data_IF_956000396658
#
_entry.id   IF_956000396658
#
_cell.length_a   1.000
_cell.length_b   1.000
_cell.length_c   1.000
_cell.angle_alpha   90.00
_cell.angle_beta   90.00
_cell.angle_gamma   90.00
#
_symmetry.space_group_name_H-M   'P 1'
#
loop_
_entity.id
_entity.type
_entity.pdbx_description
1 polymer ?
#
# COMPACT_ATOMS: atom_id res chain seq x y z
N UNK A 1 -26.09 -22.19 61.63
CA UNK A 1 -25.46 -22.41 60.51
C UNK A 1 -24.63 -21.53 60.29
N UNK A 2 -23.39 -21.70 60.14
CA UNK A 2 -22.00 -20.51 59.92
C UNK A 2 -20.98 -21.55 58.69
N UNK A 3 -21.11 -22.36 58.26
CA UNK A 3 -19.83 -23.38 57.51
C UNK A 3 -20.61 -22.95 55.93
N UNK A 4 -20.86 -22.97 55.60
CA UNK A 4 -21.21 -22.90 54.38
C UNK A 4 -20.63 -21.60 53.35
N UNK A 5 -21.07 -20.02 54.44
CA UNK A 5 -19.71 -18.95 54.04
C UNK A 5 -18.49 -18.97 54.31
N UNK A 6 -17.71 -19.86 55.31
CA UNK A 6 -16.43 -19.36 54.96
C UNK A 6 -16.11 -20.53 53.66
N UNK A 7 -16.01 -21.23 53.59
CA UNK A 7 -16.58 -22.38 52.26
C UNK A 7 -16.65 -21.76 50.85
N UNK A 8 -17.29 -20.73 50.78
CA UNK A 8 -17.41 -19.93 49.55
C UNK A 8 -16.52 -19.24 49.34
N UNK A 9 -16.43 -18.12 50.76
CA UNK A 9 -15.58 -17.16 50.57
C UNK A 9 -14.34 -17.71 50.24
N UNK A 10 -13.64 -18.99 50.73
CA UNK A 10 -12.41 -19.38 50.50
C UNK A 10 -12.10 -19.73 48.94
N UNK A 11 -13.55 -20.26 47.96
CA UNK A 11 -13.39 -20.64 46.83
C UNK A 11 -13.58 -19.46 45.82
N UNK A 12 -13.82 -18.27 46.48
CA UNK A 12 -13.63 -17.29 45.67
C UNK A 12 -12.58 -16.44 45.65
N UNK A 13 -12.00 -16.52 46.92
CA UNK A 13 -10.95 -16.11 47.00
C UNK A 13 -9.49 -16.64 46.32
N UNK A 14 -9.45 -18.48 45.83
CA UNK A 14 -8.94 -18.66 45.47
C UNK A 14 -9.44 -18.60 43.32
N UNK A 15 -10.02 -18.71 43.31
CA UNK A 15 -10.89 -18.23 42.14
C UNK A 15 -10.05 -16.80 41.81
N UNK A 16 -10.17 -15.71 42.29
CA UNK A 16 -9.82 -14.35 42.22
C UNK A 16 -8.49 -14.39 42.25
N UNK A 17 -7.33 -15.22 43.20
CA UNK A 17 -6.37 -15.10 43.34
C UNK A 17 -5.87 -16.42 42.24
N UNK A 18 -6.28 -17.10 41.30
CA UNK A 18 -5.82 -17.76 39.78
C UNK A 18 -6.61 -16.91 38.84
N UNK A 19 -7.20 -16.07 39.00
CA UNK A 19 -7.38 -14.95 37.77
C UNK A 19 -6.48 -13.59 38.43
N UNK A 20 -6.17 -13.51 39.09
CA UNK A 20 -4.85 -12.27 39.26
C UNK A 20 -3.42 -13.01 38.70
N UNK A 21 -3.38 -14.16 39.48
CA UNK A 21 -2.31 -14.69 38.64
C UNK A 21 -2.08 -14.87 36.90
N UNK A 22 -2.93 -15.46 36.18
CA UNK A 22 -3.06 -15.58 35.49
C UNK A 22 -3.23 -13.80 34.39
N UNK A 23 -3.56 -12.91 34.84
CA UNK A 23 -3.55 -11.68 34.60
C UNK A 23 -1.78 -11.48 34.41
N UNK A 24 -1.25 -10.92 35.19
CA UNK A 24 0.50 -10.74 35.99
C UNK A 24 0.88 -11.50 34.88
N UNK A 25 1.09 -12.92 34.88
CA UNK A 25 1.54 -13.82 33.93
C UNK A 25 1.26 -13.15 32.34
N UNK A 26 0.06 -13.40 32.03
CA UNK A 26 -0.22 -12.98 30.63
C UNK A 26 0.31 -11.54 30.33
N UNK A 27 0.52 -10.46 31.62
CA UNK A 27 1.34 -9.09 31.33
C UNK A 27 2.52 -9.26 31.23
N UNK A 28 3.11 -9.90 31.73
CA UNK A 28 4.51 -10.31 31.92
C UNK A 28 4.85 -11.21 30.51
N UNK A 29 4.10 -11.95 29.73
CA UNK A 29 4.23 -12.15 28.95
C UNK A 29 4.62 -11.55 27.49
N UNK A 30 3.82 -10.36 27.57
CA UNK A 30 3.03 -9.23 26.59
C UNK A 30 4.02 -8.35 26.87
N UNK A 31 4.81 -8.24 27.42
CA UNK A 31 5.65 -6.89 28.08
C UNK A 31 7.14 -7.43 27.39
N UNK A 32 7.49 -9.00 27.68
CA UNK A 32 8.45 -9.90 26.73
C UNK A 32 8.25 -10.06 25.55
N UNK A 33 6.90 -10.44 25.14
CA UNK A 33 7.10 -10.02 23.96
C UNK A 33 7.07 -8.97 22.77
N UNK A 34 6.52 -8.05 23.28
CA UNK A 34 6.85 -6.31 22.66
C UNK A 34 7.42 -5.49 22.82
N UNK A 35 9.14 -5.73 23.78
CA UNK A 35 9.74 -5.15 24.33
C UNK A 35 10.23 -3.62 23.59
N UNK A 36 10.29 -4.16 21.83
CA UNK A 36 10.85 -3.07 21.31
C UNK A 36 9.61 -2.20 20.63
N UNK A 37 8.09 -2.32 20.92
CA UNK A 37 7.09 -1.33 21.00
C UNK A 37 7.10 -0.73 21.85
N UNK A 38 7.45 -1.34 23.36
CA UNK A 38 7.12 -0.55 24.30
C UNK A 38 8.66 0.24 24.40
N UNK A 39 9.68 0.09 24.07
CA UNK A 39 10.76 1.24 24.20
C UNK A 39 10.39 2.30 22.98
N UNK A 40 9.94 1.90 22.07
CA UNK A 40 9.44 3.20 20.85
C UNK A 40 8.61 3.67 21.34
N UNK A 41 7.32 3.18 22.24
CA UNK A 41 6.20 4.06 22.47
C UNK A 41 6.77 5.06 23.90
N UNK A 42 7.72 4.67 24.88
CA UNK A 42 8.24 5.32 25.49
C UNK A 42 9.14 6.77 24.71
N UNK A 43 9.92 6.28 24.03
CA UNK A 43 10.58 7.06 23.48
C UNK A 43 10.01 8.45 22.94
N UNK A 44 8.73 8.19 22.28
CA UNK A 44 7.38 8.76 21.47
C UNK A 44 6.65 9.60 22.78
N UNK A 45 6.73 9.30 23.75
CA UNK A 45 5.56 9.80 24.91
C UNK A 45 6.65 10.63 26.22
N UNK A 46 7.63 9.73 25.93
CA UNK A 46 8.82 10.34 27.31
C UNK A 46 9.65 10.96 27.04
N UNK A 47 10.15 11.02 25.57
CA UNK A 47 11.73 11.47 25.25
C UNK A 47 12.65 10.84 25.92
N UNK A 48 12.32 9.32 26.37
CA UNK A 48 13.09 8.29 27.42
C UNK A 48 12.99 7.36 26.67
N UNK A 49 14.19 6.49 27.07
CA UNK A 49 13.65 4.39 26.72
C UNK A 49 13.47 4.47 27.93
N UNK A 50 12.34 3.54 28.24
CA UNK A 50 11.77 2.28 29.33
C UNK A 50 12.79 1.29 29.38
N UNK A 51 13.89 0.65 28.91
CA UNK A 51 14.60 0.10 29.27
C UNK A 51 15.22 -0.42 30.77
N UNK A 52 14.95 -1.76 31.32
CA UNK A 52 14.94 -2.03 32.77
C UNK A 52 16.53 -1.90 32.63
N UNK A 53 17.29 -1.42 33.11
CA UNK A 53 18.89 -1.75 33.12
C UNK A 53 19.20 -2.96 33.90
N UNK A 54 19.99 -3.29 32.92
CA UNK A 54 20.53 -4.92 33.43
C UNK A 54 19.43 -6.25 32.44
N UNK A 55 17.98 -6.15 32.37
CA UNK A 55 17.44 -6.91 31.77
C UNK A 55 17.32 -6.54 30.60
N UNK A 56 17.59 -5.53 29.84
CA UNK A 56 17.28 -4.39 28.29
C UNK A 56 18.54 -5.86 28.28
N UNK A 57 19.71 -6.36 28.48
CA UNK A 57 20.87 -7.04 27.22
C UNK A 57 20.78 -8.47 28.00
N UNK A 58 20.13 -8.57 28.98
CA UNK A 58 19.79 -10.30 29.12
C UNK A 58 19.55 -11.10 27.69
N UNK A 59 20.62 -12.29 26.85
CA UNK A 59 19.99 -12.84 25.73
C UNK A 59 18.58 -13.52 26.17
N UNK A 60 18.09 -14.54 27.42
CA UNK A 60 16.86 -14.44 27.56
C UNK A 60 16.07 -13.54 27.87
N UNK A 61 15.85 -12.06 27.81
CA UNK A 61 15.18 -11.02 27.97
C UNK A 61 14.42 -10.60 26.21
N UNK A 62 15.82 -10.54 25.31
CA UNK A 62 15.85 -10.27 24.03
C UNK A 62 15.66 -11.15 23.54
N UNK A 63 15.31 -12.76 23.49
CA UNK A 63 14.47 -13.74 22.85
C UNK A 63 13.18 -13.26 22.52
N UNK A 64 12.40 -12.60 23.50
CA UNK A 64 11.42 -12.42 23.42
C UNK A 64 10.94 -12.05 22.39
N UNK A 65 11.55 -10.70 21.72
CA UNK A 65 11.56 -9.69 20.56
C UNK A 65 11.83 -9.84 19.41
N UNK A 66 12.85 -11.22 19.39
CA UNK A 66 13.73 -11.88 18.21
C UNK A 66 12.17 -12.90 18.29
N UNK A 67 11.94 -13.65 19.11
CA UNK A 67 10.36 -14.26 18.74
C UNK A 67 9.22 -14.18 17.90
N UNK A 68 9.19 -12.37 18.41
CA UNK A 68 8.02 -12.00 17.98
C UNK A 68 8.34 -11.88 16.45
N UNK A 69 9.85 -11.45 16.38
CA UNK A 69 9.92 -10.94 14.53
C UNK A 69 10.56 -12.62 14.04
N UNK A 70 10.40 -13.60 14.76
CA UNK A 70 10.43 -14.83 13.99
C UNK A 70 8.62 -15.07 13.73
N UNK A 71 7.76 -14.53 14.44
CA UNK A 71 6.51 -15.15 14.53
C UNK A 71 5.66 -14.66 13.19
N UNK A 72 6.67 -13.06 13.35
CA UNK A 72 5.86 -12.19 11.72
C UNK A 72 6.40 -12.73 10.77
N UNK A 73 7.35 -13.36 10.40
CA UNK A 73 8.40 -13.92 9.39
C UNK A 73 7.69 -15.30 9.06
N UNK A 74 7.53 -15.92 9.92
CA UNK A 74 7.56 -17.20 9.96
C UNK A 74 5.03 -16.97 9.30
N UNK A 75 4.74 -16.41 10.06
CA UNK A 75 3.51 -15.86 9.61
C UNK A 75 3.33 -15.24 8.35
N UNK A 76 3.97 -14.20 7.81
CA UNK A 76 4.50 -13.21 6.19
C UNK A 76 4.33 -14.97 5.12
N UNK A 77 5.57 -15.42 5.70
CA UNK A 77 5.57 -16.80 4.71
C UNK A 77 4.43 -17.80 4.74
N UNK A 78 4.06 -17.89 5.87
CA UNK A 78 2.25 -18.68 5.81
C UNK A 78 1.41 -18.45 5.10
N UNK A 79 1.41 -16.77 5.32
CA UNK A 79 0.34 -16.41 3.94
C UNK A 79 0.62 -16.28 3.33
N UNK A 80 1.96 -16.40 2.44
CA UNK A 80 2.47 -16.39 0.88
C UNK A 80 2.24 -17.55 0.76
N UNK A 81 2.31 -18.67 1.60
CA UNK A 81 1.95 -20.35 1.11
C UNK A 81 0.72 -20.64 1.09
N UNK A 82 -0.34 -20.08 1.87
CA UNK A 82 -1.97 -20.44 2.11
C UNK A 82 -2.47 -20.03 0.95
N UNK A 83 -2.36 -18.77 0.22
CA UNK A 83 -2.55 -18.21 -0.93
C UNK A 83 -2.74 -19.34 -2.16
N UNK A 84 -3.44 -20.01 -2.75
CA UNK A 84 -3.00 -21.22 -3.35
C UNK A 84 -2.68 -20.63 -4.42
N UNK A 85 -1.32 -21.59 -5.11
CA UNK A 85 -1.52 -21.79 -6.30
C UNK A 85 -3.01 -22.92 -6.68
N UNK A 86 -3.18 -21.83 -7.66
CA UNK A 86 -4.66 -22.17 -8.29
C UNK A 86 -4.37 -23.38 -9.31
N UNK A 87 -3.44 -24.61 -8.98
CA UNK A 87 -3.69 -25.72 -9.58
C UNK A 87 -5.11 -25.68 -10.05
N UNK A 88 -5.31 -25.00 -10.97
CA UNK A 88 -6.85 -25.72 -11.77
C UNK A 88 -5.87 -27.36 -12.76
N UNK A 89 -6.51 -27.90 -12.02
CA UNK A 89 -6.17 -29.14 -12.44
C UNK A 89 -6.71 -29.21 -13.78
N UNK A 90 -5.65 -29.20 -15.26
CA UNK A 90 -6.39 -29.95 -16.45
C UNK A 90 -7.61 -30.71 -16.62
N UNK A 91 -8.34 -30.67 -16.22
CA UNK A 91 -9.45 -31.48 -16.48
C UNK A 91 -9.91 -30.70 -18.09
N UNK A 92 -9.43 -31.64 -18.67
CA UNK A 92 -10.50 -31.56 -20.47
C UNK A 92 -11.63 -30.80 -20.16
N UNK A 93 -11.83 -29.39 -20.78
CA UNK A 93 -13.30 -29.27 -21.11
C UNK A 93 -14.22 -30.06 -22.28
N UNK A 94 -14.60 -31.02 -21.99
CA UNK A 94 -15.70 -31.31 -23.03
C UNK A 94 -16.58 -30.65 -23.25
N UNK A 95 -17.00 -29.93 -24.23
CA UNK A 95 -17.47 -28.94 -24.71
C UNK A 95 -19.17 -30.08 -24.70
N UNK A 96 -20.52 -29.43 -23.97
CA UNK A 96 -21.55 -30.27 -24.71
C UNK A 96 -22.28 -30.11 -25.83
N UNK A 97 -22.90 -30.41 -26.85
CA UNK A 97 -23.10 -30.69 -28.25
C UNK A 97 -24.16 -28.67 -28.16
N UNK A 98 -24.21 -28.13 -28.87
CA UNK A 98 -25.26 -26.82 -28.78
C UNK A 98 -26.69 -27.44 -29.07
N UNK A 99 -27.75 -27.15 -28.52
CA UNK A 99 -28.94 -27.19 -28.11
C UNK A 99 -29.60 -26.78 -28.95
N UNK A 100 -30.56 -27.47 -29.95
CA UNK A 100 -31.52 -26.71 -31.17
C UNK A 100 -32.02 -25.60 -30.52
N UNK A 101 -31.97 -24.50 -31.10
CA UNK A 101 -32.82 -23.31 -30.97
C UNK A 101 -33.83 -23.06 -31.37
N UNK A 102 -34.95 -23.32 -30.70
CA UNK A 102 -36.45 -23.27 -31.21
C UNK A 102 -37.30 -21.59 -31.10
N UNK A 103 -37.11 -21.44 -32.63
CA UNK A 103 -37.15 -19.85 -33.43
C UNK A 103 -38.79 -19.75 -33.07
N UNK A 104 -39.62 -19.15 -32.46
CA UNK A 104 -40.42 -18.27 -31.67
C UNK A 104 -40.61 -17.20 -33.16
N UNK A 105 -42.12 -17.52 -34.26
CA UNK A 105 -42.02 -17.19 -35.30
C UNK A 105 -43.13 -15.95 -34.97
N UNK A 106 -42.92 -14.92 -35.03
CA UNK A 106 -43.58 -13.67 -34.77
C UNK A 106 -44.29 -12.90 -35.98
N UNK A 107 -45.16 -13.44 -37.27
CA UNK A 107 -45.64 -12.90 -38.54
C UNK A 107 -46.71 -11.78 -37.77
N UNK A 108 -46.74 -10.87 -37.75
CA UNK A 108 -47.14 -9.43 -38.22
C UNK A 108 -48.85 -9.31 -38.42
N UNK A 109 -49.45 -8.37 -38.70
CA UNK A 109 -49.27 -6.80 -38.71
C UNK A 109 -49.86 -5.65 -37.73
N UNK A 110 -49.46 -4.82 -37.27
CA UNK A 110 -49.89 -3.36 -38.11
C UNK A 110 -49.53 -1.83 -37.21
N UNK A 111 -49.06 -0.71 -38.04
CA UNK A 111 -48.97 -0.21 -39.05
C UNK A 111 -49.07 1.29 -38.67
N UNK A 112 -47.92 1.86 -40.00
CA UNK A 112 -47.77 3.32 -39.66
C UNK A 112 -46.37 3.14 -38.92
N UNK A 113 -45.18 4.31 -38.83
CA UNK A 113 -45.11 5.44 -40.07
C UNK A 113 -44.27 5.36 -41.17
N UNK A 114 -43.53 6.21 -41.84
CA UNK A 114 -42.86 6.08 -43.03
C UNK A 114 -41.26 6.57 -42.37
N UNK A 115 -40.24 6.68 -42.95
CA UNK A 115 -39.13 6.91 -42.64
C UNK A 115 -38.59 8.03 -43.49
N UNK A 116 -38.17 9.55 -43.41
CA UNK A 116 -37.77 10.43 -44.39
C UNK A 116 -36.48 10.35 -45.02
N UNK A 117 -36.19 10.34 -45.93
CA UNK A 117 -34.88 10.40 -46.69
C UNK A 117 -34.12 11.70 -46.64
N UNK A 118 -32.86 12.23 -46.61
CA UNK A 118 -32.37 13.55 -46.91
C UNK A 118 -31.03 13.13 -48.20
N UNK A 119 -31.15 13.48 -48.97
CA UNK A 119 -29.85 13.36 -50.28
C UNK A 119 -28.28 14.62 -50.57
N UNK A 120 -27.27 14.12 -51.05
CA UNK A 120 -26.63 15.10 -50.68
C UNK A 120 -25.88 15.75 -52.02
N UNK A 121 -25.50 17.05 -52.01
CA UNK A 121 -24.80 17.57 -53.33
C UNK A 121 -25.13 18.86 -54.06
N UNK A 122 -24.28 19.65 -54.50
CA UNK A 122 -22.95 19.67 -54.39
C UNK A 122 -22.22 21.24 -54.51
N UNK A 123 -20.89 21.47 -54.42
CA UNK A 123 -19.65 22.14 -55.08
C UNK A 123 -20.34 23.70 -54.94
N UNK A 124 -19.14 24.31 -54.57
CA UNK A 124 -18.49 25.24 -55.16
C UNK A 124 -16.96 25.26 -54.48
N UNK A 125 -15.83 25.99 -56.15
CA UNK A 125 -14.88 26.34 -56.04
C UNK A 125 -14.63 27.92 -55.64
N UNK A 126 -13.31 28.52 -55.53
CA UNK A 126 -11.43 28.16 -55.86
C UNK A 126 -10.84 29.37 -54.99
N UNK A 127 -9.45 29.62 -55.40
CA UNK A 127 -8.49 28.97 -55.85
C UNK A 127 -7.42 28.61 -55.25
N UNK A 128 -6.29 27.58 -56.09
CA UNK A 128 -5.09 26.96 -55.12
C UNK A 128 -4.16 28.57 -55.39
N UNK A 129 -2.95 28.27 -54.79
CA UNK A 129 -1.58 27.99 -54.69
C UNK A 129 -0.64 27.49 -54.92
N UNK A 130 0.69 27.47 -55.40
CA UNK A 130 1.49 26.54 -55.81
C UNK A 130 2.59 26.56 -54.71
N UNK A 131 3.67 25.26 -54.56
CA UNK A 131 4.59 25.29 -53.29
C UNK A 131 5.69 25.58 -54.03
N UNK A 132 6.27 26.10 -53.31
CA UNK A 132 8.10 26.45 -53.85
C UNK A 132 8.82 25.15 -53.25
N UNK A 133 9.99 24.48 -54.02
CA UNK A 133 10.85 23.07 -53.95
C UNK A 133 11.61 23.70 -52.83
N UNK A 134 11.90 23.12 -51.58
CA UNK A 134 12.89 23.17 -50.81
C UNK A 134 13.74 21.50 -50.97
N UNK A 135 15.22 21.61 -50.46
CA UNK A 135 15.91 20.26 -51.03
C UNK A 135 15.74 19.39 -50.42
N UNK A 136 16.01 18.05 -50.94
CA UNK A 136 16.40 16.46 -49.90
C UNK A 136 17.53 16.88 -48.77
N UNK A 137 17.17 16.53 -47.66
CA UNK A 137 18.02 16.22 -46.97
C UNK A 137 18.30 14.54 -46.64
N UNK A 138 19.66 14.16 -46.26
CA UNK A 138 20.01 12.74 -46.59
C UNK A 138 19.45 12.00 -45.22
N UNK A 139 18.94 10.97 -45.33
CA UNK A 139 18.63 9.96 -44.73
C UNK A 139 20.02 9.33 -44.27
N UNK A 140 20.15 9.84 -42.81
CA UNK A 140 21.07 8.58 -42.06
C UNK A 140 20.34 7.95 -40.93
N UNK A 141 20.51 6.27 -41.40
CA UNK A 141 20.10 5.40 -40.42
C UNK A 141 20.53 5.21 -39.25
N UNK A 142 20.30 6.08 -38.16
CA UNK A 142 20.58 5.30 -36.58
C UNK A 142 20.28 4.52 -36.40
N UNK A 143 20.32 3.19 -35.90
CA UNK A 143 19.47 1.45 -35.29
C UNK A 143 18.98 2.46 -34.50
N UNK A 144 17.56 2.12 -34.05
CA UNK A 144 16.31 2.71 -33.52
C UNK A 144 16.31 1.95 -32.20
N UNK A 145 17.12 2.82 -30.93
CA UNK A 145 16.70 2.30 -29.86
C UNK A 145 15.46 2.25 -29.31
N UNK A 146 14.63 1.23 -28.76
CA UNK A 146 13.14 0.81 -27.85
C UNK A 146 13.02 2.15 -28.01
N UNK A 147 12.06 3.05 -28.27
CA UNK A 147 10.82 4.10 -27.99
C UNK A 147 10.12 3.81 -26.68
N UNK A 148 10.40 4.83 -25.37
CA UNK A 148 9.66 4.70 -24.39
C UNK A 148 8.11 4.52 -24.63
N UNK A 149 7.68 3.50 -24.09
CA UNK A 149 5.99 3.29 -23.97
C UNK A 149 5.20 4.39 -23.49
N UNK A 150 4.92 5.08 -24.42
CA UNK A 150 3.79 6.13 -23.99
C UNK A 150 3.09 5.52 -22.73
N UNK A 151 3.13 6.17 -21.38
CA UNK A 151 1.99 5.85 -20.49
C UNK A 151 0.52 6.04 -21.33
N UNK A 152 -0.42 5.55 -20.54
CA UNK A 152 -1.77 5.16 -20.80
C UNK A 152 -2.67 6.85 -19.99
N UNK A 153 -3.33 7.53 -20.46
CA UNK A 153 -4.05 8.35 -19.36
C UNK A 153 -4.14 7.72 -18.48
N UNK A 154 -3.62 8.68 -17.53
CA UNK A 154 -4.11 7.90 -15.62
C UNK A 154 -3.04 6.71 -14.94
N UNK A 155 -1.91 6.34 -15.87
CA UNK A 155 -0.49 5.43 -15.55
C UNK A 155 0.24 6.50 -15.35
N UNK A 156 1.06 5.80 -14.44
CA UNK A 156 2.08 6.85 -13.33
C UNK A 156 3.22 5.83 -13.38
N UNK A 157 3.13 4.84 -13.77
CA UNK A 157 4.47 4.11 -14.18
C UNK A 157 4.50 2.81 -14.81
N UNK A 158 5.41 2.47 -15.57
CA UNK A 158 5.48 1.24 -16.13
C UNK A 158 6.93 0.15 -15.56
N UNK A 159 6.06 -1.49 -16.13
CA UNK A 159 7.12 -2.56 -15.52
C UNK A 159 7.32 -3.00 -16.86
N UNK A 160 8.08 -4.01 -17.03
CA UNK A 160 8.70 -4.92 -18.24
C UNK A 160 8.61 -5.91 -17.72
N UNK A 161 9.16 -6.99 -18.57
CA UNK A 161 9.31 -8.26 -18.39
C UNK A 161 10.78 -8.38 -17.63
N UNK A 162 10.42 -9.19 -16.19
CA UNK A 162 11.89 -9.65 -15.42
C UNK A 162 12.36 -8.39 -14.31
N UNK A 163 11.08 -7.04 -14.55
CA UNK A 163 11.32 -5.92 -13.14
C UNK A 163 10.77 -6.32 -12.48
N UNK A 164 10.82 -6.04 -11.37
CA UNK A 164 10.41 -5.78 -10.28
C UNK A 164 9.73 -4.61 -9.07
N UNK A 165 9.05 -4.95 -8.06
CA UNK A 165 8.47 -3.70 -7.36
C UNK A 165 8.53 -3.93 -6.05
N UNK A 166 9.59 -2.95 -5.30
CA UNK A 166 9.77 -2.96 -3.40
C UNK A 166 8.75 -2.07 -3.07
N UNK A 167 8.13 -2.58 -1.66
CA UNK A 167 7.54 -2.07 -1.41
C UNK A 167 7.80 -2.06 0.23
N UNK A 168 7.72 -0.96 0.38
CA UNK A 168 7.54 0.23 1.72
C UNK A 168 7.21 0.67 2.16
N UNK A 169 7.08 0.16 3.79
CA UNK A 169 6.00 0.93 4.60
C UNK A 169 5.83 -0.05 5.88
N UNK A 170 4.84 0.71 6.41
CA UNK A 170 4.29 0.54 7.78
C UNK A 170 2.94 -0.60 8.29
N UNK A 171 2.34 -0.40 8.93
CA UNK A 171 1.27 -1.86 8.91
C UNK A 171 0.42 -1.32 7.69
N UNK A 172 0.19 -0.01 7.47
CA UNK A 172 -0.90 -0.08 6.41
C UNK A 172 -0.28 -0.49 5.12
N UNK A 173 1.29 -0.62 4.76
CA UNK A 173 1.56 -0.93 3.45
C UNK A 173 0.98 -2.80 3.91
N UNK A 174 1.97 -3.30 5.25
CA UNK A 174 1.58 -4.54 5.50
C UNK A 174 0.10 -5.41 5.28
N UNK A 175 -0.75 -4.85 5.02
CA UNK A 175 -2.44 -4.96 5.42
C UNK A 175 -2.07 -5.05 3.15
N UNK A 176 -1.78 -3.97 2.62
CA UNK A 176 -1.77 -3.94 1.12
C UNK A 176 -0.87 -4.65 0.66
N UNK A 177 0.14 -4.72 0.44
CA UNK A 177 1.57 -6.02 -0.06
C UNK A 177 1.20 -7.50 -0.56
N UNK A 178 0.52 -7.90 0.61
CA UNK A 178 0.24 -9.28 0.18
C UNK A 178 -0.40 -8.97 -0.82
N UNK A 179 -1.70 -8.70 -1.35
CA UNK A 179 -2.87 -8.26 -2.42
C UNK A 179 -2.28 -7.90 -3.63
N UNK A 180 -0.89 -6.79 -3.43
CA UNK A 180 -0.60 -6.25 -4.44
C UNK A 180 0.54 -7.28 -5.02
N UNK A 181 1.27 -7.85 -4.33
CA UNK A 181 2.20 -8.81 -5.02
C UNK A 181 1.74 -10.00 -4.74
N UNK A 182 0.91 -10.55 -5.07
CA UNK A 182 -0.17 -11.61 -5.31
C UNK A 182 -1.11 -11.09 -6.76
N UNK A 183 -1.34 -10.07 -6.70
CA UNK A 183 -2.03 -9.42 -8.48
C UNK A 183 -0.87 -9.74 -9.50
N UNK A 184 0.33 -9.12 -8.94
CA UNK A 184 1.61 -8.96 -9.89
C UNK A 184 2.08 -9.92 -10.57
N UNK A 185 2.39 -10.69 -9.67
CA UNK A 185 2.47 -12.09 -9.59
C UNK A 185 2.04 -13.44 -10.56
N UNK A 186 1.00 -12.87 -10.67
CA UNK A 186 -0.22 -13.94 -11.02
C UNK A 186 -0.72 -13.35 -12.31
N UNK A 187 -0.65 -12.04 -12.38
CA UNK A 187 -1.70 -11.47 -13.92
C UNK A 187 -0.39 -11.01 -14.82
N UNK A 188 0.47 -10.52 -14.37
CA UNK A 188 2.16 -10.05 -14.87
C UNK A 188 3.42 -10.62 -14.72
N UNK A 189 3.61 -11.70 -14.12
CA UNK A 189 4.89 -12.22 -13.32
C UNK A 189 5.76 -11.63 -12.84
N UNK A 190 5.30 -10.46 -12.56
CA UNK A 190 6.37 -9.69 -11.47
C UNK A 190 6.38 -9.80 -10.40
N UNK A 191 8.06 -9.99 -10.03
CA UNK A 191 8.42 -9.98 -8.71
C UNK A 191 8.58 -8.93 -7.77
N UNK A 192 8.37 -9.19 -6.42
CA UNK A 192 8.01 -8.39 -5.49
C UNK A 192 9.24 -8.53 -4.58
N UNK A 193 9.81 -7.58 -3.83
CA UNK A 193 10.25 -7.21 -2.60
C UNK A 193 9.58 -6.60 -1.43
N UNK A 194 9.11 -7.19 -0.89
CA UNK A 194 8.55 -6.22 0.89
C UNK A 194 9.18 -6.88 1.64
N UNK A 195 9.58 -5.43 2.55
CA UNK A 195 10.39 -4.93 3.55
C UNK A 195 9.43 -4.25 4.50
N UNK A 196 7.79 -3.86 4.33
CA UNK A 196 6.96 -3.48 4.97
C UNK A 196 6.80 -4.01 6.59
N UNK A 197 6.84 -3.14 7.71
CA UNK A 197 6.97 -3.48 8.93
C UNK A 197 6.77 -2.94 10.27
N UNK A 198 5.99 -3.39 10.71
CA UNK A 198 4.76 -2.74 11.66
C UNK A 198 5.73 -1.38 12.62
N UNK A 199 4.85 -0.44 13.32
CA UNK A 199 5.37 0.40 14.15
C UNK A 199 6.85 1.19 13.39
N UNK A 200 6.78 0.61 11.94
CA UNK A 200 7.95 1.88 11.57
C UNK A 200 7.47 3.73 11.17
N UNK A 201 7.94 3.80 10.87
CA UNK A 201 7.72 5.20 10.11
C UNK A 201 9.02 6.26 9.54
N UNK A 202 8.85 7.83 9.01
CA UNK A 202 10.31 8.22 8.98
C UNK A 202 10.78 8.76 10.05
N UNK A 203 9.92 8.71 10.98
CA UNK A 203 10.40 10.03 12.46
C UNK A 203 11.64 9.23 13.09
N UNK A 204 11.20 8.09 13.39
CA UNK A 204 12.54 7.01 14.57
C UNK A 204 13.73 6.07 13.72
N UNK A 205 14.14 6.92 13.13
CA UNK A 205 15.65 6.24 11.95
C UNK A 205 16.31 4.80 13.42
N UNK A 206 16.14 5.29 14.77
CA UNK A 206 16.77 4.25 15.89
C UNK A 206 16.03 3.38 15.84
N UNK A 207 14.91 3.33 15.35
CA UNK A 207 14.20 2.15 15.85
C UNK A 207 14.18 1.32 14.69
N UNK A 208 13.75 1.86 12.71
CA UNK A 208 13.56 1.42 11.89
C UNK A 208 14.35 2.73 10.99
N UNK A 209 15.48 2.23 9.56
CA UNK A 209 15.88 3.59 8.89
C UNK A 209 15.49 3.41 7.92
N UNK A 210 14.31 3.70 7.38
CA UNK A 210 14.17 3.44 5.72
C UNK A 210 14.90 4.31 4.71
N UNK A 211 14.81 5.32 5.06
CA UNK A 211 16.11 5.59 3.85
C UNK A 211 17.53 5.19 3.43
N UNK A 212 17.74 4.25 4.84
CA UNK A 212 19.04 3.50 4.62
C UNK A 212 18.53 2.13 4.05
N UNK A 213 17.39 1.89 4.55
CA UNK A 213 16.81 0.08 4.14
C UNK A 213 16.41 0.11 2.73
N UNK A 214 16.11 1.32 1.95
CA UNK A 214 15.84 1.82 0.65
C UNK A 214 17.18 1.76 -0.14
N UNK A 215 18.28 2.12 0.45
CA UNK A 215 19.44 2.57 0.03
C UNK A 215 20.01 0.99 -0.71
N UNK A 216 20.31 -0.01 0.82
CA UNK A 216 20.66 -1.21 0.84
C UNK A 216 20.07 -1.76 -0.30
N UNK A 217 18.27 -1.74 -0.17
CA UNK A 217 17.85 -2.97 -1.19
C UNK A 217 18.20 -2.28 -2.76
N UNK A 218 18.18 -1.59 -2.88
CA UNK A 218 18.21 -0.99 -4.13
C UNK A 218 19.98 -1.11 -5.17
N UNK A 219 20.90 -1.05 -4.15
CA UNK A 219 22.43 -1.40 -4.28
C UNK A 219 22.26 -2.88 -4.85
N UNK A 220 21.47 -3.86 -3.73
CA UNK A 220 21.63 -5.64 -4.20
C UNK A 220 20.19 -5.60 -5.14
N UNK A 221 18.98 -4.87 -4.93
CA UNK A 221 18.67 -5.67 -6.08
C UNK A 221 18.27 -5.05 -7.07
N UNK A 222 19.24 -4.79 -8.39
CA UNK A 222 18.95 -3.66 -9.77
C UNK A 222 17.66 -4.16 -10.70
N UNK A 223 16.66 -5.34 -10.35
CA UNK A 223 15.49 -5.61 -11.63
C UNK A 223 14.61 -4.20 -10.89
N UNK A 224 15.03 -4.22 -9.21
CA UNK A 224 13.79 -3.11 -9.15
C UNK A 224 13.80 -1.83 -9.98
N UNK A 225 12.58 -1.35 -10.64
CA UNK A 225 12.33 -0.63 -11.31
C UNK A 225 10.90 0.39 -11.19
N UNK A 226 9.88 -0.42 -10.40
CA UNK A 226 9.21 0.95 -9.38
C UNK A 226 9.13 0.44 -7.37
N UNK A 227 9.01 1.63 -6.98
CA UNK A 227 9.03 1.47 -5.27
C UNK A 227 7.59 1.71 -5.02
N UNK A 228 6.85 1.44 -4.67
CA UNK A 228 5.73 1.76 -3.64
C UNK A 228 5.41 2.41 -2.40
N UNK A 229 5.45 3.02 -1.73
CA UNK A 229 5.47 3.76 -0.27
C UNK A 229 4.56 4.32 0.19
N UNK A 230 4.41 3.12 1.37
CA UNK A 230 2.94 3.59 2.47
C UNK A 230 3.24 3.77 3.80
N UNK A 231 3.49 5.24 4.11
CA UNK A 231 3.55 5.26 5.24
C UNK A 231 3.11 6.81 5.96
N UNK A 232 3.07 6.66 7.50
CA UNK A 232 1.60 7.90 8.10
C UNK A 232 1.59 7.76 9.79
N UNK A 233 0.99 7.06 9.61
CA UNK A 233 0.69 6.56 11.28
C UNK A 233 1.29 6.81 12.46
N UNK A 234 2.40 6.10 12.23
CA UNK A 234 3.60 6.42 13.71
C UNK A 234 4.29 7.23 13.52
N UNK A 235 4.37 8.45 12.56
CA UNK A 235 5.47 9.53 12.18
C UNK A 235 5.10 11.14 12.96
N UNK A 236 3.62 11.37 13.10
CA UNK A 236 3.12 12.37 14.09
C UNK A 236 3.54 12.88 15.41
N UNK A 237 4.55 12.25 15.93
CA UNK A 237 5.27 12.41 17.31
C UNK A 237 6.41 13.86 17.12
N UNK A 238 7.28 13.60 18.27
CA UNK A 238 8.25 14.54 17.93
C UNK A 238 9.45 14.06 17.89
N UNK A 239 10.27 14.44 17.20
CA UNK A 239 11.32 13.70 16.25
C UNK A 239 12.90 13.90 17.06
N UNK A 240 13.30 12.79 17.58
CA UNK A 240 14.96 12.82 18.10
C UNK A 240 16.03 13.52 17.58
N UNK A 241 17.19 14.48 17.57
CA UNK A 241 18.11 14.63 16.77
C UNK A 241 19.42 14.76 17.34
N UNK A 242 19.55 13.69 17.76
CA UNK A 242 20.75 12.96 18.67
C UNK A 242 20.70 13.24 20.32
N UNK A 243 21.98 12.15 20.79
CA UNK A 243 21.74 12.31 22.06
C UNK A 243 21.89 13.58 22.55
N UNK A 244 21.44 13.99 23.25
CA UNK A 244 21.43 15.19 24.46
C UNK A 244 20.65 16.45 23.84
N UNK A 245 20.39 16.32 22.51
CA UNK A 245 19.45 17.93 22.22
C UNK A 245 18.25 17.28 22.08
N UNK A 246 17.60 18.79 22.35
CA UNK A 246 15.88 18.33 22.65
C UNK A 246 15.24 17.89 21.18
N UNK A 247 13.73 17.43 21.62
CA UNK A 247 13.16 17.04 20.56
C UNK A 247 12.50 18.19 19.87
N UNK A 248 12.64 17.68 18.50
CA UNK A 248 12.01 18.42 17.29
C UNK A 248 10.59 18.45 17.40
N UNK A 249 9.63 19.21 17.95
CA UNK A 249 8.21 19.29 18.33
C UNK A 249 7.80 19.24 16.93
N UNK A 250 7.04 18.10 16.48
CA UNK A 250 5.26 17.78 15.53
C UNK A 250 5.07 19.05 15.00
N UNK A 251 5.48 18.96 13.69
CA UNK A 251 5.26 20.19 13.02
C UNK A 251 6.14 21.71 12.82
N UNK A 252 7.58 21.44 13.98
CA UNK A 252 8.37 23.20 14.00
C UNK A 252 8.49 23.17 12.39
N UNK A 253 9.36 23.82 12.03
CA UNK A 253 9.71 23.88 10.67
C UNK A 253 11.15 23.29 10.91
N UNK A 254 11.77 22.89 12.14
CA UNK A 254 12.80 22.11 12.31
C UNK A 254 12.84 20.95 11.82
N UNK A 255 11.44 20.37 12.30
CA UNK A 255 10.84 19.47 12.43
C UNK A 255 10.75 18.67 10.94
N UNK A 256 9.93 19.81 9.92
CA UNK A 256 9.45 19.82 8.82
C UNK A 256 10.66 19.16 7.73
N UNK A 257 11.69 20.57 8.22
CA UNK A 257 13.08 20.06 7.18
C UNK A 257 13.99 18.81 7.47
N UNK A 258 13.48 18.19 8.73
CA UNK A 258 14.21 17.47 8.93
C UNK A 258 13.46 16.11 8.32
N UNK A 259 12.71 15.93 8.49
CA UNK A 259 11.20 15.22 8.10
C UNK A 259 11.38 15.44 6.49
N UNK A 260 11.46 16.32 5.67
CA UNK A 260 11.26 16.47 3.97
C UNK A 260 12.97 15.99 3.65
N UNK A 261 13.80 16.22 4.59
CA UNK A 261 15.25 15.62 4.43
C UNK A 261 15.45 13.97 4.50
N UNK A 262 14.35 13.30 4.69
CA UNK A 262 14.08 11.62 5.21
C UNK A 262 13.24 11.21 3.93
N UNK A 263 12.36 12.12 3.48
CA UNK A 263 11.79 11.47 2.14
C UNK A 263 12.63 11.63 0.96
N UNK A 264 13.48 13.47 0.84
CA UNK A 264 14.68 13.26 -0.25
C UNK A 264 15.27 12.57 -0.37
N UNK A 265 16.06 12.09 1.01
CA UNK A 265 16.92 10.62 0.93
C UNK A 265 16.21 9.30 0.37
N UNK A 266 14.92 9.33 0.86
CA UNK A 266 14.12 7.89 -0.27
C UNK A 266 14.48 7.93 -1.79
N UNK A 267 13.73 9.33 -1.76
CA UNK A 267 13.52 9.49 -3.60
C UNK A 267 14.63 9.82 -4.46
N UNK A 268 15.86 10.78 -3.95
CA UNK A 268 16.93 10.59 -4.26
C UNK A 268 17.44 9.22 -4.54
N UNK A 269 18.23 7.98 -3.57
CA UNK A 269 18.22 7.04 -3.96
C UNK A 269 17.34 6.08 -5.20
N UNK A 270 16.10 6.14 -4.83
CA UNK A 270 15.24 5.86 -6.13
C UNK A 270 15.85 6.49 -7.64
N UNK A 271 15.92 8.01 -7.54
CA UNK A 271 16.17 8.81 -8.74
C UNK A 271 17.65 7.82 -9.38
N UNK A 272 18.32 7.78 -8.41
CA UNK A 272 19.96 6.69 -9.02
C UNK A 272 20.15 5.54 -9.39
N UNK A 273 18.80 4.99 -9.29
CA UNK A 273 18.69 3.51 -9.57
C UNK A 273 17.77 3.77 -10.89
N UNK A 274 17.54 4.76 -11.38
CA UNK A 274 16.40 5.07 -12.17
C UNK A 274 14.81 4.00 -11.80
N UNK A 275 14.69 4.31 -10.66
CA UNK A 275 13.21 3.28 -10.18
C UNK A 275 12.35 4.90 -9.94
N UNK A 276 11.08 4.10 -10.36
CA UNK A 276 10.06 5.27 -10.34
C UNK A 276 9.39 5.15 -9.02
N UNK A 277 8.83 5.82 -8.34
CA UNK A 277 8.15 5.79 -7.11
C UNK A 277 6.71 6.54 -7.18
N UNK A 278 5.88 5.52 -6.77
CA UNK A 278 4.50 5.89 -6.09
C UNK A 278 4.48 5.91 -4.85
N UNK A 279 4.21 7.08 -3.92
CA UNK A 279 4.16 7.29 -2.85
C UNK A 279 2.55 7.11 -2.32
N UNK A 280 1.85 6.66 -1.54
CA UNK A 280 0.34 6.15 -1.69
C UNK A 280 0.54 6.92 -0.02
N UNK A 281 -0.69 7.99 0.14
CA UNK A 281 -0.76 9.17 1.11
C UNK A 281 -1.28 8.19 1.81
N UNK A 282 -1.24 8.03 2.89
CA UNK A 282 -2.32 7.73 4.49
C UNK A 282 -3.74 8.09 4.65
N UNK A 283 -4.43 7.68 4.48
CA UNK A 283 -5.81 7.98 4.37
C UNK A 283 -6.39 8.84 5.58
N UNK A 284 -7.52 9.00 5.44
CA UNK A 284 -8.40 10.47 6.71
C UNK A 284 -8.68 8.95 7.84
N UNK A 285 -8.11 9.03 9.36
CA UNK A 285 -8.57 8.65 10.20
C UNK A 285 -9.36 8.77 11.40
N UNK A 286 -10.31 7.64 11.95
CA UNK A 286 -11.14 8.04 12.86
C UNK A 286 -10.88 9.49 14.10
N UNK A 287 -10.01 8.84 14.56
CA UNK A 287 -9.59 10.16 15.59
C UNK A 287 -8.69 11.35 14.92
N UNK A 288 -9.81 12.69 14.87
CA UNK A 288 -9.73 14.04 14.52
C UNK A 288 -7.83 14.22 14.43
N UNK A 289 -7.57 14.27 15.78
CA UNK A 289 -6.06 15.04 15.70
C UNK A 289 -4.84 13.91 14.69
N UNK A 290 -5.46 12.85 14.53
CA UNK A 290 -4.34 12.08 13.75
C UNK A 290 -4.78 11.87 12.54
N UNK A 291 -5.59 12.42 12.16
CA UNK A 291 -6.51 12.49 10.51
C UNK A 291 -5.86 13.92 10.31
N UNK A 292 -5.66 15.06 10.93
CA UNK A 292 -5.42 16.24 10.79
C UNK A 292 -3.80 16.36 10.61
N UNK A 293 -3.24 14.70 11.29
CA UNK A 293 -1.89 14.78 11.22
C UNK A 293 -1.37 14.15 10.03
N UNK A 294 -2.10 12.91 9.36
CA UNK A 294 -2.29 12.33 7.88
C UNK A 294 -2.29 13.00 6.87
N UNK A 295 -3.02 14.28 6.71
CA UNK A 295 -3.28 15.29 5.85
C UNK A 295 -1.80 15.84 5.83
N UNK A 296 -1.51 16.95 7.36
CA UNK A 296 -0.31 17.25 7.43
C UNK A 296 0.98 16.35 6.25
N UNK A 297 1.29 15.24 6.88
CA UNK A 297 1.99 14.29 6.08
C UNK A 297 2.18 14.47 4.54
N UNK A 298 0.68 13.58 4.12
CA UNK A 298 0.49 13.75 3.12
C UNK A 298 0.88 14.94 1.93
N UNK A 299 0.62 16.36 2.78
CA UNK A 299 1.04 17.68 1.72
C UNK A 299 2.59 16.96 1.45
N UNK A 300 3.28 17.52 2.97
CA UNK A 300 4.78 16.62 2.71
C UNK A 300 5.02 15.76 1.67
N UNK A 301 4.82 14.52 1.39
CA UNK A 301 4.81 13.56 0.42
C UNK A 301 4.14 14.01 -0.87
N UNK A 302 3.61 14.27 -1.21
CA UNK A 302 2.88 15.45 -2.33
C UNK A 302 3.81 16.36 -2.79
N UNK A 303 4.31 17.27 -2.12
CA UNK A 303 5.29 17.98 -2.60
C UNK A 303 6.75 17.90 -2.98
N UNK A 304 7.54 16.62 -2.00
CA UNK A 304 8.73 16.47 -2.26
C UNK A 304 8.37 15.04 -3.66
N UNK A 305 7.40 14.29 -3.49
CA UNK A 305 6.99 13.56 -5.09
C UNK A 305 7.41 14.60 -6.50
N UNK A 306 6.52 15.50 -6.10
CA UNK A 306 6.52 16.49 -7.33
C UNK A 306 7.97 16.90 -7.60
N UNK A 307 8.83 17.57 -6.43
CA UNK A 307 10.20 18.27 -7.26
C UNK A 307 11.07 17.26 -7.47
N UNK A 308 10.99 15.58 -7.01
CA UNK A 308 11.56 14.41 -8.04
C UNK A 308 11.07 14.31 -9.16
N UNK A 309 9.59 14.74 -9.74
CA UNK A 309 9.48 14.25 -11.01
C UNK A 309 8.49 12.74 -10.92
N UNK A 310 8.22 12.39 -9.32
CA UNK A 310 7.79 11.59 -8.97
C UNK A 310 6.24 11.45 -8.32
N UNK A 311 5.32 10.60 -8.38
CA UNK A 311 4.36 10.38 -8.59
C UNK A 311 3.78 10.36 -6.69
N UNK A 312 2.89 11.27 -6.59
CA UNK A 312 1.75 10.97 -4.88
C UNK A 312 0.62 10.62 -5.46
N UNK A 313 -0.26 9.66 -4.62
CA UNK A 313 -1.59 8.97 -5.24
C UNK A 313 -2.37 8.90 -3.45
N UNK A 314 -3.21 9.54 -3.13
CA UNK A 314 -4.35 9.58 -1.73
C UNK A 314 -4.42 8.61 -2.11
N UNK A 315 -4.95 7.67 -0.79
CA UNK A 315 -5.72 6.54 0.02
C UNK A 315 -7.31 6.86 -0.16
N UNK A 316 -7.73 8.47 0.10
CA UNK A 316 -8.91 9.19 0.60
C UNK A 316 -9.57 8.58 -0.50
N UNK A 317 -9.48 8.93 -1.82
CA UNK A 317 -10.71 8.24 -2.66
C UNK A 317 -11.25 6.67 -2.99
N UNK A 318 -10.21 6.04 -2.57
CA UNK A 318 -10.21 4.90 -2.65
C UNK A 318 -11.27 4.36 -1.81
N UNK A 319 -11.42 5.08 -0.45
CA UNK A 319 -11.83 4.43 0.82
C UNK A 319 -13.36 5.29 0.24
N UNK A 320 -13.94 6.12 -0.61
CA UNK A 320 -15.39 6.83 -0.65
C UNK A 320 -15.14 8.17 -0.27
N UNK A 321 -13.58 9.08 0.43
CA UNK A 321 -13.04 9.61 1.88
C UNK A 321 -13.34 11.12 0.96
N UNK A 322 -13.87 11.99 1.04
CA UNK A 322 -13.55 13.58 0.89
C UNK A 322 -13.48 14.09 1.89
N UNK A 323 -12.52 15.32 1.74
CA UNK A 323 -11.93 16.44 2.40
C UNK A 323 -11.57 15.58 4.27
N UNK A 324 -11.61 16.15 5.18
CA UNK A 324 -11.40 15.49 6.11
C UNK A 324 -12.31 14.08 6.55
N UNK A 325 -13.38 14.02 5.84
CA UNK A 325 -13.92 12.90 6.17
C UNK A 325 -13.81 11.28 5.69
N UNK A 326 -14.57 10.73 7.39
CA UNK A 326 -14.01 9.23 7.78
C UNK A 326 -15.17 8.28 7.96
N UNK A 327 -15.09 7.00 7.28
CA UNK A 327 -16.59 6.16 7.08
C UNK A 327 -15.46 4.75 7.55
N UNK A 328 -16.33 4.01 7.85
CA UNK A 328 -16.08 2.14 8.32
C UNK A 328 -16.07 1.62 7.21
N UNK A 329 -17.27 2.16 6.63
CA UNK A 329 -17.68 1.15 5.22
C UNK A 329 -17.70 2.52 3.60
N UNK A 330 -17.09 2.06 2.65
CA UNK A 330 -17.49 2.53 1.04
C UNK A 330 -18.65 1.84 0.39
N UNK A 331 -18.79 2.40 -1.06
CA UNK A 331 -19.76 1.75 -1.69
C UNK A 331 -18.44 1.22 -3.00
N UNK A 332 -19.22 -0.14 -3.44
CA UNK A 332 -18.14 -0.13 -4.49
C UNK A 332 -18.81 -0.01 -5.70
N UNK A 333 -18.40 0.02 -7.00
CA UNK A 333 -19.08 0.64 -8.48
C UNK A 333 -20.19 0.21 -8.77
N UNK A 334 -20.80 -1.10 -7.83
CA UNK A 334 -22.04 -2.26 -8.57
C UNK A 334 -22.75 -1.50 -7.17
N UNK A 335 -22.75 -0.44 -6.36
CA UNK A 335 -23.75 0.29 -5.55
C UNK A 335 -23.55 -0.89 -3.80
N UNK A 336 -22.35 -1.63 -3.72
CA UNK A 336 -22.66 -2.57 -3.02
C UNK A 336 -21.86 -1.78 -1.68
N UNK A 337 -22.75 -1.70 -0.80
CA UNK A 337 -22.25 -0.63 0.86
C UNK A 337 -20.40 -2.05 1.46
N UNK A 338 -20.27 -1.77 1.57
CA UNK A 338 -18.84 -2.99 1.95
C UNK A 338 -17.89 -2.33 3.17
N UNK A 339 -17.30 -3.17 4.09
CA UNK A 339 -16.44 -2.39 5.38
C UNK A 339 -15.36 -2.42 5.21
N UNK A 340 -14.80 -1.58 4.79
CA UNK A 340 -13.09 -1.07 4.52
C UNK A 340 -12.39 -1.05 5.70
N UNK A 341 -12.56 -0.26 6.87
CA UNK A 341 -11.76 -0.37 8.26
C UNK A 341 -11.83 -1.33 9.46
N UNK A 342 -10.99 -1.68 9.97
CA UNK A 342 -11.74 -2.02 11.36
C UNK A 342 -11.60 -1.28 12.43
N UNK A 343 -12.29 -1.58 13.53
CA UNK A 343 -12.90 -1.02 14.73
C UNK A 343 -11.74 -0.07 15.13
N UNK A 344 -10.36 -0.13 14.94
CA UNK A 344 -9.65 0.95 15.39
C UNK A 344 -9.40 1.97 14.88
N UNK A 345 -10.31 2.28 13.74
CA UNK A 345 -10.13 3.65 13.22
C UNK A 345 -8.92 3.63 12.01
N UNK A 346 -8.12 2.94 12.09
CA UNK A 346 -6.74 3.32 11.58
C UNK A 346 -6.90 2.01 10.20
N UNK A 347 -6.39 0.99 10.60
CA UNK A 347 -6.70 -0.43 9.50
C UNK A 347 -7.45 -0.82 8.75
N UNK A 348 -7.36 -1.27 7.68
CA UNK A 348 -7.95 -1.79 7.09
C UNK A 348 -8.26 -3.02 6.91
N UNK A 349 -10.02 -3.76 6.56
CA UNK A 349 -10.17 -4.79 6.46
C UNK A 349 -8.88 -5.71 4.87
N UNK A 350 -9.77 -7.05 5.15
CA UNK A 350 -9.24 -7.63 3.67
C UNK A 350 -9.66 -6.87 2.42
N UNK A 351 -11.38 -6.13 2.46
CA UNK A 351 -11.58 -5.73 1.41
C UNK A 351 -11.21 -4.20 0.97
N UNK A 352 -10.75 -3.08 2.05
CA UNK A 352 -9.69 -2.10 1.73
C UNK A 352 -8.64 -2.45 1.38
N UNK A 353 -7.91 -3.73 1.97
CA UNK A 353 -6.62 -3.76 1.48
C UNK A 353 -6.36 -3.82 0.04
N UNK A 354 -7.54 -4.79 -0.70
CA UNK A 354 -7.52 -5.08 -1.97
C UNK A 354 -8.06 -3.83 -2.89
N UNK A 355 -9.10 -3.02 -2.22
CA UNK A 355 -9.51 -1.55 -2.80
C UNK A 355 -8.32 -1.09 -3.42
N UNK A 356 -7.23 -0.74 -1.80
CA UNK A 356 -5.91 0.02 -2.53
C UNK A 356 -4.87 -0.94 -3.08
N UNK A 357 -4.97 -2.00 -2.97
CA UNK A 357 -3.84 -2.41 -4.09
C UNK A 357 -4.27 -2.36 -5.78
N UNK A 358 -5.79 -3.05 -5.02
CA UNK A 358 -5.99 -3.05 -6.82
C UNK A 358 -5.76 -1.15 -7.71
N UNK A 359 -6.21 -0.36 -6.60
CA UNK A 359 -5.61 1.14 -7.08
C UNK A 359 -4.38 1.32 -7.63
N UNK A 360 -3.74 0.96 -6.22
CA UNK A 360 -1.89 0.61 -7.23
C UNK A 360 -1.71 0.15 -8.13
N UNK A 361 -2.34 -0.92 -8.79
CA UNK A 361 -2.05 -1.81 -9.40
C UNK A 361 -3.01 -0.80 -11.04
N UNK A 362 -3.64 -0.43 -10.70
CA UNK A 362 -4.58 0.33 -12.40
C UNK A 362 -3.66 1.77 -12.82
N UNK A 363 -3.14 2.35 -11.76
CA UNK A 363 -1.83 3.06 -12.12
C UNK A 363 -0.32 2.53 -12.63
N UNK A 364 -0.73 1.10 -12.97
CA UNK A 364 0.93 0.76 -13.41
C UNK A 364 0.64 0.01 -15.01
N UNK A 365 1.13 0.48 -15.52
CA UNK A 365 1.41 -0.21 -16.98
C UNK A 365 1.98 -1.08 -17.46
N UNK A 366 2.11 -2.45 -17.89
CA UNK A 366 2.94 -3.17 -18.46
C UNK A 366 2.82 -3.68 -19.70
N UNK A 367 3.30 -2.60 -20.59
CA UNK A 367 3.90 -2.97 -21.65
C UNK A 367 4.28 -4.19 -22.56
N UNK A 368 3.73 -4.96 -23.73
CA UNK A 368 4.47 -6.18 -23.45
C UNK A 368 3.73 -7.55 -22.87
N UNK A 369 3.43 -7.56 -21.97
CA UNK A 369 3.17 -8.33 -20.96
C UNK A 369 1.85 -8.53 -20.97
N UNK A 370 2.00 -10.01 -21.61
CA UNK A 370 0.19 -10.74 -21.81
C UNK A 370 -0.53 -10.53 -20.57
N UNK A 371 -1.72 -9.88 -20.27
CA UNK A 371 -2.12 -10.28 -19.13
C UNK A 371 -2.89 -11.62 -19.27
N UNK A 372 -2.33 -12.71 -18.12
CA UNK A 372 -2.65 -13.87 -18.25
C UNK A 372 -3.95 -14.06 -17.19
N UNK A 373 -5.35 -14.27 -18.21
CA UNK A 373 -6.28 -14.13 -17.71
C UNK A 373 -7.22 -15.01 -16.56
N UNK A 374 -7.51 -14.29 -15.71
CA UNK A 374 -7.96 -14.91 -14.60
C UNK A 374 -9.73 -13.94 -14.03
#
# INVERSE_FOLDING_TARGET
MQASDSKQLFQVQVGAARALYALVVTTALLFWLNQDSIKLYCQQKYHQGCEIPLLGQAPAWRFGAQLTLALEQQRDSLLERLQPAAQLAQAPVVLPEPMPVLAVNLETPAVLAKPLAATAQPVHQAPAAQPLPVPAAVTQSVPAAPAPALLQPGTVAALAAGDEVFLVGDSLMQGVAPHLANSLRKRYQIRTVNLSKQSTGLAYPGFFNWPRTVAETLDHAPNIRLMVVFLGPNDPWDMPQGKGKPFLRFKSPEWEAAYRARIDAILEQARRHDVQVLWVGPPNMEKARLSSAMGYLSGLYQEQTALYGQHYVSANPILGYTDDGFAYTTQTPQGKRVKVRVDDGIHFTITGQKLIAEQVLSLISFPGLTVTGH
#
